data_IF_323351748935
#
_entry.id   IF_323351748935
#
_cell.length_a   1.000
_cell.length_b   1.000
_cell.length_c   1.000
_cell.angle_alpha   90.00
_cell.angle_beta   90.00
_cell.angle_gamma   90.00
#
_symmetry.space_group_name_H-M   'P 1'
#
loop_
_entity.id
_entity.type
_entity.pdbx_description
1 polymer ?
#
# COMPACT_ATOMS: atom_id res chain seq x y z
N UNK A 1 -33.91 -32.69 -2.39
CA UNK A 1 -34.38 -31.45 -1.59
C UNK A 1 -34.13 -31.61 -0.13
N UNK A 2 -33.97 -32.76 0.38
CA UNK A 2 -33.25 -32.78 1.70
C UNK A 2 -32.44 -32.48 2.11
N UNK A 3 -30.90 -32.95 0.81
CA UNK A 3 -29.35 -32.71 1.02
C UNK A 3 -29.29 -30.72 1.17
N UNK A 4 -30.33 -30.14 0.59
CA UNK A 4 -30.41 -29.09 0.29
C UNK A 4 -31.01 -27.98 1.66
N UNK A 5 -31.84 -28.58 2.05
CA UNK A 5 -32.41 -27.97 3.92
C UNK A 5 -31.16 -28.52 4.77
N UNK A 6 -30.34 -29.68 4.83
CA UNK A 6 -29.92 -29.82 5.72
C UNK A 6 -28.43 -29.12 5.60
N UNK A 7 -27.99 -29.09 4.41
CA UNK A 7 -26.78 -27.86 3.92
C UNK A 7 -27.62 -25.83 4.65
N UNK A 8 -28.60 -25.84 4.23
CA UNK A 8 -29.49 -24.41 5.02
C UNK A 8 -29.35 -24.51 6.43
N UNK A 9 -29.53 -25.41 7.17
CA UNK A 9 -29.91 -25.80 8.06
C UNK A 9 -28.50 -25.60 9.36
N UNK A 10 -27.58 -26.53 8.53
CA UNK A 10 -26.12 -26.61 8.84
C UNK A 10 -25.44 -24.85 8.85
N UNK A 11 -25.80 -24.42 7.81
CA UNK A 11 -25.14 -22.77 7.26
C UNK A 11 -25.90 -21.98 8.02
N UNK A 12 -26.91 -21.57 8.70
CA UNK A 12 -27.42 -20.77 9.44
C UNK A 12 -27.42 -20.71 10.59
N UNK A 13 -27.15 -21.81 11.34
CA UNK A 13 -26.53 -22.05 12.41
C UNK A 13 -25.34 -21.63 12.95
N UNK A 14 -24.23 -21.55 11.99
CA UNK A 14 -22.81 -21.42 11.83
C UNK A 14 -22.85 -19.19 12.12
N UNK A 15 -23.47 -18.91 11.30
CA UNK A 15 -23.74 -17.18 11.27
C UNK A 15 -24.10 -16.89 12.68
N UNK A 16 -25.29 -17.96 13.11
CA UNK A 16 -25.83 -17.43 14.55
C UNK A 16 -24.64 -17.68 15.59
N UNK A 17 -23.67 -18.02 16.01
CA UNK A 17 -22.61 -18.26 16.55
C UNK A 17 -22.21 -16.89 17.37
N UNK A 18 -22.11 -16.91 18.46
CA UNK A 18 -21.41 -15.81 19.35
C UNK A 18 -20.18 -14.89 19.10
N UNK A 19 -19.38 -16.41 18.71
CA UNK A 19 -18.08 -16.00 18.00
C UNK A 19 -18.33 -15.05 17.07
N UNK A 20 -19.26 -15.39 15.64
CA UNK A 20 -19.46 -14.26 14.47
C UNK A 20 -19.39 -12.88 15.00
N UNK A 21 -20.71 -12.29 16.45
CA UNK A 21 -20.47 -11.74 16.42
C UNK A 21 -19.69 -10.41 17.45
N UNK A 22 -19.00 -11.17 17.88
CA UNK A 22 -17.40 -11.04 18.50
C UNK A 22 -16.23 -10.48 17.61
N UNK A 23 -16.16 -11.75 16.46
CA UNK A 23 -15.19 -11.10 15.64
C UNK A 23 -15.81 -10.21 14.76
N UNK A 24 -17.13 -9.83 14.16
CA UNK A 24 -17.31 -9.04 13.53
C UNK A 24 -17.21 -7.35 14.04
N UNK A 25 -17.36 -7.52 15.12
CA UNK A 25 -17.25 -5.74 16.17
C UNK A 25 -15.65 -5.77 16.50
N UNK A 26 -14.55 -6.69 16.40
CA UNK A 26 -13.08 -6.69 16.47
C UNK A 26 -12.66 -6.14 14.85
N UNK A 27 -13.39 -6.56 14.07
CA UNK A 27 -13.12 -5.22 12.53
C UNK A 27 -13.74 -4.42 12.38
N UNK A 28 -15.19 -4.48 12.94
CA UNK A 28 -15.67 -2.90 12.36
C UNK A 28 -15.56 -2.00 13.09
N UNK A 29 -15.60 -2.22 14.43
CA UNK A 29 -14.86 -0.81 15.48
C UNK A 29 -13.63 -0.23 15.43
N UNK A 30 -12.75 -1.01 14.21
CA UNK A 30 -10.89 -0.09 14.00
C UNK A 30 -11.43 0.64 12.60
N UNK A 31 -12.58 -0.11 11.78
CA UNK A 31 -12.85 0.66 10.48
C UNK A 31 -13.86 1.57 10.66
N UNK A 32 -14.52 1.80 11.39
CA UNK A 32 -15.37 2.69 11.83
C UNK A 32 -14.83 3.92 12.31
N UNK A 33 -13.45 3.92 13.17
CA UNK A 33 -12.79 4.50 13.29
C UNK A 33 -11.80 4.91 12.54
N UNK A 34 -11.04 4.41 11.36
CA UNK A 34 -10.41 4.57 10.60
C UNK A 34 -11.48 5.67 9.60
N UNK A 35 -12.76 5.25 9.34
CA UNK A 35 -13.87 6.14 8.49
C UNK A 35 -13.94 7.42 9.19
N UNK A 36 -14.28 7.65 10.40
CA UNK A 36 -14.24 8.94 11.51
C UNK A 36 -12.80 9.62 11.16
N UNK A 37 -11.42 9.29 11.22
CA UNK A 37 -10.46 9.83 10.79
C UNK A 37 -10.53 10.21 9.59
N UNK A 38 -10.56 9.49 8.46
CA UNK A 38 -10.44 9.91 7.44
C UNK A 38 -11.38 11.13 6.90
N UNK A 39 -12.99 11.14 7.46
CA UNK A 39 -13.41 12.80 7.41
C UNK A 39 -13.25 13.20 7.76
N UNK A 40 -12.64 13.10 9.63
CA UNK A 40 -12.15 14.67 10.44
C UNK A 40 -11.37 15.20 9.28
N UNK A 41 -10.10 14.58 8.96
CA UNK A 41 -8.90 14.86 7.80
C UNK A 41 -9.30 15.64 6.75
N UNK A 42 -10.47 15.20 6.32
CA UNK A 42 -11.37 15.50 5.13
C UNK A 42 -11.60 17.40 5.56
N UNK A 43 -12.06 17.27 6.55
CA UNK A 43 -12.29 18.51 6.57
C UNK A 43 -11.93 19.21 7.17
N UNK A 44 -10.94 18.84 7.81
CA UNK A 44 -9.66 19.87 8.17
C UNK A 44 -8.70 20.70 7.60
N UNK A 45 -8.69 19.95 6.00
CA UNK A 45 -7.79 20.66 5.36
C UNK A 45 -6.67 19.37 5.20
N UNK A 46 -6.25 18.74 3.90
CA UNK A 46 -4.69 17.74 4.18
C UNK A 46 -3.87 18.86 4.08
N UNK A 47 -2.79 18.67 4.57
CA UNK A 47 -1.42 19.14 4.29
C UNK A 47 -1.34 19.32 2.71
N UNK A 48 -0.81 19.60 1.81
CA UNK A 48 -0.62 19.92 0.61
C UNK A 48 0.56 18.55 0.44
N UNK A 49 0.34 17.33 -0.07
CA UNK A 49 0.99 16.75 -1.19
C UNK A 49 2.52 17.65 -1.80
N UNK A 50 3.52 17.62 -1.20
CA UNK A 50 4.42 17.88 -2.65
C UNK A 50 4.62 16.90 -3.59
N UNK A 51 3.77 17.47 -4.77
CA UNK A 51 3.95 16.33 -6.06
C UNK A 51 5.72 16.32 -6.20
N UNK A 52 6.56 16.81 -6.16
CA UNK A 52 7.88 16.46 -5.96
C UNK A 52 8.57 15.55 -5.19
N UNK A 53 7.71 15.45 -4.03
CA UNK A 53 8.37 14.31 -3.35
C UNK A 53 8.09 12.69 -4.05
N UNK A 54 6.92 12.40 -5.05
CA UNK A 54 6.31 11.60 -5.67
C UNK A 54 7.03 10.55 -6.34
N UNK A 55 8.19 12.25 -7.78
CA UNK A 55 8.58 11.80 -8.80
C UNK A 55 10.26 11.82 -8.80
N UNK A 56 10.76 12.82 -7.73
CA UNK A 56 11.76 13.28 -7.60
C UNK A 56 12.88 12.03 -6.46
N UNK A 57 14.21 11.56 -7.01
CA UNK A 57 14.74 10.55 -6.10
C UNK A 57 15.32 11.81 -4.78
N UNK A 58 15.65 11.35 -3.86
CA UNK A 58 15.90 12.15 -2.38
C UNK A 58 17.98 11.79 -2.39
N UNK A 59 18.14 11.47 -3.83
CA UNK A 59 19.49 11.90 -4.20
C UNK A 59 19.95 12.72 -5.11
N UNK A 60 20.61 14.19 -4.71
CA UNK A 60 20.86 15.08 -4.92
C UNK A 60 20.90 14.58 -6.48
N UNK A 61 22.16 13.89 -7.13
CA UNK A 61 22.39 13.88 -8.45
C UNK A 61 22.18 12.84 -9.14
N UNK A 62 20.74 12.20 -8.24
CA UNK A 62 20.33 10.87 -9.41
C UNK A 62 19.11 11.74 -10.12
N UNK A 63 19.23 11.37 -11.34
CA UNK A 63 18.27 11.91 -12.21
C UNK A 63 16.54 10.70 -12.23
N UNK A 64 15.71 12.06 -11.96
CA UNK A 64 14.15 11.25 -12.17
C UNK A 64 13.81 10.00 -12.84
N UNK A 65 14.97 9.99 -14.18
CA UNK A 65 14.28 8.91 -14.78
C UNK A 65 14.77 7.68 -14.08
N UNK A 66 15.66 7.76 -13.23
CA UNK A 66 16.08 6.22 -12.64
C UNK A 66 15.38 6.02 -11.85
N UNK A 67 14.30 6.66 -11.01
CA UNK A 67 13.01 5.98 -10.24
C UNK A 67 11.84 5.47 -10.99
N UNK A 68 11.79 6.67 -12.37
CA UNK A 68 10.82 5.98 -13.21
C UNK A 68 11.21 4.52 -13.81
N UNK A 69 12.52 4.53 -14.57
CA UNK A 69 12.98 3.00 -14.91
C UNK A 69 13.01 1.82 -13.83
N UNK A 70 13.12 2.17 -12.79
CA UNK A 70 13.08 1.14 -11.43
C UNK A 70 11.25 0.90 -11.09
N UNK A 71 10.85 1.82 -11.39
CA UNK A 71 9.39 1.60 -11.23
C UNK A 71 8.65 1.23 -12.06
N UNK A 72 8.81 0.54 -13.54
CA UNK A 72 8.58 0.07 -14.81
C UNK A 72 9.21 -1.12 -14.52
N UNK A 73 10.77 -1.37 -14.42
CA UNK A 73 10.75 -2.52 -14.22
C UNK A 73 9.97 -3.16 -13.38
N UNK A 74 9.98 -2.67 -11.84
CA UNK A 74 9.45 -3.08 -11.12
C UNK A 74 7.77 -3.81 -11.27
N UNK A 75 7.01 -2.91 -12.10
CA UNK A 75 5.30 -3.08 -12.64
C UNK A 75 5.84 -4.34 -13.29
N UNK A 76 6.63 -4.53 -14.50
CA UNK A 76 6.91 -5.64 -15.16
C UNK A 76 7.02 -6.73 -14.54
N UNK A 77 7.91 -7.13 -13.93
CA UNK A 77 8.77 -7.86 -13.35
C UNK A 77 7.52 -8.62 -12.14
N UNK A 78 6.61 -7.65 -11.42
CA UNK A 78 5.56 -7.90 -10.93
C UNK A 78 4.57 -8.34 -11.49
N UNK A 79 4.04 -7.80 -12.60
CA UNK A 79 2.94 -8.09 -13.56
C UNK A 79 3.18 -9.65 -13.65
N UNK A 80 4.55 -10.23 -14.57
CA UNK A 80 5.05 -11.37 -14.61
C UNK A 80 4.82 -12.59 -13.61
N UNK A 81 5.59 -12.23 -12.42
CA UNK A 81 4.86 -13.41 -11.48
C UNK A 81 3.75 -13.07 -10.94
N UNK A 82 2.64 -12.19 -11.17
CA UNK A 82 1.52 -12.70 -10.81
C UNK A 82 0.62 -13.23 -12.03
N UNK A 83 0.94 -13.20 -12.79
CA UNK A 83 0.74 -13.98 -14.53
C UNK A 83 1.11 -15.12 -14.16
N UNK A 84 2.57 -15.68 -13.70
CA UNK A 84 2.61 -17.20 -14.10
C UNK A 84 2.18 -17.67 -12.47
N UNK A 85 1.62 -16.97 -11.38
CA UNK A 85 1.11 -17.90 -10.10
C UNK A 85 -0.11 -18.36 -10.66
N UNK A 86 -0.82 -17.41 -11.52
CA UNK A 86 -2.40 -17.33 -11.41
C UNK A 86 -2.38 -18.41 -12.78
N UNK A 87 -1.34 -18.23 -13.98
CA UNK A 87 -1.56 -19.52 -14.67
C UNK A 87 -1.07 -21.04 -14.14
N UNK A 88 -0.39 -20.87 -13.40
CA UNK A 88 0.02 -22.07 -12.83
C UNK A 88 -1.56 -22.91 -11.77
N UNK A 89 -1.64 -21.91 -11.17
CA UNK A 89 -2.70 -22.24 -10.09
C UNK A 89 -4.20 -22.02 -10.39
N UNK A 90 -4.27 -20.72 -11.36
CA UNK A 90 -5.86 -20.83 -11.72
C UNK A 90 -6.39 -19.42 -11.20
N UNK A 91 -7.44 -18.76 -10.69
CA UNK A 91 -7.76 -17.57 -10.28
C UNK A 91 -8.26 -17.61 -8.96
N UNK A 92 -8.27 -18.89 -8.68
CA UNK A 92 -8.19 -19.10 -6.87
C UNK A 92 -6.96 -18.50 -5.89
N UNK A 93 -6.14 -18.19 -6.60
CA UNK A 93 -4.93 -17.69 -5.95
C UNK A 93 -5.65 -16.15 -5.12
N UNK A 94 -6.20 -15.58 -5.98
CA UNK A 94 -7.25 -14.42 -5.48
C UNK A 94 -7.84 -14.45 -4.24
N UNK A 95 -8.02 -15.41 -3.69
CA UNK A 95 -8.71 -15.57 -2.10
C UNK A 95 -7.96 -15.64 -1.48
N UNK A 96 -6.49 -15.22 -1.45
CA UNK A 96 -5.72 -15.37 -0.37
C UNK A 96 -5.32 -13.99 -0.34
N UNK A 97 -4.96 -13.41 0.85
CA UNK A 97 -4.51 -12.46 1.37
C UNK A 97 -2.90 -11.35 0.66
N UNK A 98 -2.36 -12.48 0.03
CA UNK A 98 -0.54 -12.39 -0.33
C UNK A 98 -1.40 -11.80 -1.64
N UNK A 99 -2.32 -12.18 -2.38
CA UNK A 99 -2.37 -12.01 -4.30
C UNK A 99 -3.01 -10.85 -3.90
N UNK A 100 -3.97 -10.46 -2.50
CA UNK A 100 -4.45 -9.06 -2.73
C UNK A 100 -3.04 -8.12 -2.82
N UNK A 101 -2.21 -8.09 -1.27
CA UNK A 101 -1.02 -7.31 -1.41
C UNK A 101 -0.39 -7.14 -2.68
N UNK A 102 0.57 -8.51 -3.47
CA UNK A 102 1.08 -8.22 -4.39
C UNK A 102 0.15 -7.42 -5.58
N UNK A 103 -0.86 -7.61 -5.92
CA UNK A 103 -1.41 -6.91 -6.89
C UNK A 103 -1.77 -5.03 -6.62
N UNK A 104 -1.82 -5.18 -4.95
CA UNK A 104 -2.00 -3.70 -4.45
C UNK A 104 -0.72 -3.20 -5.06
N UNK A 105 0.57 -3.69 -4.32
CA UNK A 105 1.91 -3.07 -5.20
C UNK A 105 2.01 -3.39 -6.25
N UNK A 106 1.77 -4.16 -7.07
CA UNK A 106 1.88 -3.66 -8.55
C UNK A 106 1.13 -2.81 -8.77
N UNK A 107 -0.15 -2.70 -8.34
CA UNK A 107 -0.78 -1.22 -8.95
C UNK A 107 -0.30 -0.21 -8.80
N UNK A 108 0.34 -0.43 -7.29
CA UNK A 108 1.30 0.72 -6.67
C UNK A 108 2.00 1.35 -7.72
N UNK A 109 3.20 0.35 -8.53
CA UNK A 109 4.44 0.53 -9.23
C UNK A 109 3.99 1.16 -10.83
N UNK A 110 2.51 0.31 -11.26
CA UNK A 110 1.85 1.22 -12.09
C UNK A 110 1.05 2.53 -12.29
N UNK A 111 0.89 2.94 -10.98
CA UNK A 111 0.50 4.87 -10.94
C UNK A 111 2.36 5.44 -11.51
N UNK A 112 2.54 4.69 -10.18
CA UNK A 112 3.98 5.18 -9.74
C UNK A 112 5.04 5.23 -10.84
N UNK A 113 4.61 4.65 -11.86
CA UNK A 113 5.52 4.57 -12.95
C UNK A 113 4.85 6.01 -13.98
N UNK A 114 3.80 6.24 -14.42
CA UNK A 114 3.03 6.96 -14.95
C UNK A 114 3.24 8.32 -13.58
N UNK A 115 3.09 8.65 -12.35
CA UNK A 115 3.52 9.44 -12.54
C UNK A 115 4.51 9.97 -12.31
N UNK A 116 5.66 9.15 -12.39
CA UNK A 116 7.53 9.37 -12.49
C UNK A 116 7.60 9.86 -14.07
N UNK A 117 6.78 9.53 -15.00
CA UNK A 117 7.06 9.52 -16.46
C UNK A 117 6.45 11.11 -16.86
N UNK A 118 5.39 11.52 -16.27
CA UNK A 118 4.82 12.85 -16.16
C UNK A 118 5.29 13.84 -15.66
N UNK A 119 6.22 13.65 -13.91
CA UNK A 119 7.59 14.18 -13.58
C UNK A 119 8.90 14.64 -14.25
N UNK A 120 8.82 13.29 -15.40
CA UNK A 120 10.27 13.60 -16.20
C UNK A 120 10.05 14.38 -17.22
N UNK A 121 8.59 14.14 -17.75
CA UNK A 121 8.32 15.33 -18.90
C UNK A 121 8.41 16.51 -18.11
N UNK A 122 8.00 17.23 -16.87
CA UNK A 122 7.63 18.45 -16.72
C UNK A 122 9.27 18.51 -16.51
N UNK A 123 9.75 17.75 -16.09
CA UNK A 123 11.54 18.19 -15.75
C UNK A 123 12.43 18.47 -17.07
N UNK A 124 11.85 17.57 -17.94
CA UNK A 124 13.06 17.75 -19.12
C UNK A 124 12.20 19.09 -20.62
N UNK A 125 11.03 19.76 -19.54
CA UNK A 125 10.75 20.63 -20.81
C UNK A 125 10.88 22.07 -19.85
N UNK A 126 11.83 21.98 -18.89
CA UNK A 126 12.05 23.40 -18.21
C UNK A 126 13.85 23.42 -18.67
N UNK A 127 14.35 24.83 -19.28
CA UNK A 127 14.90 24.57 -20.08
C UNK A 127 16.98 24.76 -18.72
N UNK A 128 17.37 23.87 -19.41
CA UNK A 128 18.72 23.76 -18.78
C UNK A 128 19.28 24.84 -18.12
N UNK A 129 18.98 25.56 -17.01
CA UNK A 129 19.86 26.92 -16.63
C UNK A 129 20.97 25.74 -15.53
N UNK A 130 21.70 25.39 -15.76
CA UNK A 130 23.07 25.36 -14.89
C UNK A 130 22.45 24.77 -13.31
N UNK A 131 22.80 23.81 -13.46
CA UNK A 131 23.69 23.08 -12.07
C UNK A 131 23.82 23.33 -10.54
N UNK A 132 23.16 24.56 -10.46
CA UNK A 132 23.20 25.19 -8.50
C UNK A 132 22.34 26.21 -9.08
N UNK A 133 20.82 25.81 -8.55
CA UNK A 133 20.11 26.67 -7.84
C UNK A 133 18.73 25.59 -7.33
N UNK A 134 18.77 24.72 -6.36
CA UNK A 134 17.52 23.91 -5.66
C UNK A 134 16.94 24.97 -4.80
N UNK A 135 17.48 25.61 -4.37
CA UNK A 135 17.18 26.99 -3.59
C UNK A 135 15.70 27.97 -3.71
N UNK A 136 16.42 28.39 -5.79
CA UNK A 136 15.20 29.14 -6.48
C UNK A 136 13.75 28.18 -6.42
N UNK A 137 14.05 27.44 -6.43
CA UNK A 137 13.07 26.38 -7.40
C UNK A 137 11.66 26.55 -6.41
N UNK A 138 11.96 26.59 -5.00
CA UNK A 138 11.06 26.67 -3.61
C UNK A 138 10.39 28.16 -3.92
N UNK A 139 10.82 29.14 -4.06
CA UNK A 139 10.32 30.63 -4.23
C UNK A 139 9.62 31.06 -5.58
N UNK A 140 10.41 30.63 -6.29
CA UNK A 140 9.39 31.31 -7.95
C UNK A 140 8.26 30.24 -7.96
N UNK A 141 8.12 29.47 -7.70
CA UNK A 141 6.42 28.39 -8.31
C UNK A 141 5.35 29.28 -7.54
N UNK A 142 6.09 30.25 -6.31
CA UNK A 142 4.56 30.97 -6.06
C UNK A 142 4.06 32.20 -6.91
N UNK A 143 5.08 32.78 -7.43
CA UNK A 143 5.45 33.75 -8.21
C UNK A 143 4.35 34.26 -9.94
N UNK A 144 5.12 33.06 -10.13
CA UNK A 144 4.96 32.83 -11.72
C UNK A 144 3.63 32.04 -11.89
N UNK A 145 2.60 31.67 -11.31
CA UNK A 145 1.33 31.30 -10.92
C UNK A 145 0.32 32.24 -11.79
N UNK A 146 0.59 33.64 -11.23
CA UNK A 146 -0.21 34.80 -12.17
C UNK A 146 -0.21 35.52 -13.12
N UNK A 147 0.79 35.00 -13.95
CA UNK A 147 0.60 35.51 -15.54
C UNK A 147 0.77 34.43 -16.27
N UNK A 148 -0.50 34.91 -17.35
CA UNK A 148 -0.64 34.57 -19.03
C UNK A 148 -1.35 32.90 -18.94
N UNK A 149 -2.43 33.11 -19.21
CA UNK A 149 -2.80 32.12 -20.10
C UNK A 149 -4.30 32.61 -20.43
N UNK A 150 -4.89 32.05 -21.57
CA UNK A 150 -6.87 32.41 -21.92
C UNK A 150 -7.29 31.38 -21.05
N UNK A 151 -8.58 31.71 -21.48
CA UNK A 151 -9.36 31.13 -20.62
C UNK A 151 -10.04 29.34 -20.92
N UNK A 152 -10.01 29.14 -22.13
CA UNK A 152 -10.14 27.59 -22.52
C UNK A 152 -8.86 26.66 -22.48
N UNK A 153 -7.50 27.44 -22.75
CA UNK A 153 -6.67 26.68 -21.83
C UNK A 153 -6.32 26.43 -20.34
N UNK A 154 -7.13 27.82 -19.76
CA UNK A 154 -7.02 27.48 -18.03
C UNK A 154 -7.49 26.30 -17.86
N UNK A 155 -9.23 26.19 -18.23
CA UNK A 155 -10.25 25.02 -17.87
C UNK A 155 -9.32 23.72 -18.53
N UNK A 156 -8.61 23.41 -19.12
CA UNK A 156 -8.24 22.06 -20.52
C UNK A 156 -6.60 22.31 -18.96
N UNK A 157 -5.63 23.06 -18.49
CA UNK A 157 -4.74 22.89 -17.41
C UNK A 157 -4.99 22.27 -16.17
N UNK A 158 -6.37 23.44 -15.75
CA UNK A 158 -6.70 23.23 -14.65
C UNK A 158 -7.54 21.70 -14.12
N UNK A 159 -8.50 20.98 -14.99
CA UNK A 159 -8.72 19.66 -15.29
C UNK A 159 -7.55 19.12 -15.16
N UNK A 160 -6.38 19.27 -15.94
CA UNK A 160 -4.79 18.22 -16.26
C UNK A 160 -4.93 18.24 -14.72
N UNK A 161 -3.99 19.46 -14.38
CA UNK A 161 -3.85 19.53 -12.65
C UNK A 161 -4.48 18.77 -12.03
N UNK A 162 -5.49 19.00 -11.72
CA UNK A 162 -6.59 18.29 -10.97
C UNK A 162 -6.53 16.92 -10.80
N UNK A 163 -6.11 16.30 -12.06
CA UNK A 163 -6.44 14.83 -12.24
C UNK A 163 -4.84 14.10 -12.09
N UNK A 164 -4.16 15.24 -12.25
CA UNK A 164 -2.76 14.66 -11.50
C UNK A 164 -2.63 14.62 -10.34
N UNK A 165 -3.30 15.67 -10.00
CA UNK A 165 -3.15 15.92 -8.48
C UNK A 165 -4.01 14.66 -7.51
N UNK A 166 -5.08 13.87 -8.35
CA UNK A 166 -5.92 13.21 -7.75
C UNK A 166 -4.75 11.36 -7.90
N UNK A 167 -4.49 11.45 -9.07
CA UNK A 167 -3.57 10.32 -8.91
C UNK A 167 -2.13 10.09 -7.81
N UNK A 168 -2.22 11.25 -7.60
CA UNK A 168 -0.75 11.54 -6.49
C UNK A 168 -1.05 11.12 -5.23
N UNK A 169 -2.28 11.54 -4.80
CA UNK A 169 -2.78 11.51 -3.83
C UNK A 169 -3.42 9.86 -3.57
N UNK A 170 -3.77 9.24 -4.55
CA UNK A 170 -4.14 7.93 -4.87
C UNK A 170 -2.91 7.32 -4.51
N UNK A 171 -1.78 7.36 -5.51
CA UNK A 171 -0.36 6.66 -5.54
C UNK A 171 0.13 6.53 -4.05
N UNK A 172 -0.12 7.95 -3.06
CA UNK A 172 0.32 8.22 -2.04
C UNK A 172 -0.34 7.34 -0.75
N UNK A 173 -1.66 7.36 -0.82
CA UNK A 173 -2.66 6.23 -0.39
C UNK A 173 -2.07 4.57 -0.41
N UNK A 174 -2.50 4.23 -1.78
CA UNK A 174 -1.41 2.88 -1.82
C UNK A 174 -0.36 2.71 -1.40
N UNK A 175 1.08 3.74 -1.30
CA UNK A 175 2.21 3.85 -0.88
C UNK A 175 2.12 3.51 0.82
N UNK A 176 1.21 3.89 1.21
CA UNK A 176 0.94 3.83 2.55
C UNK A 176 0.26 2.66 3.28
N UNK A 177 -0.98 2.15 2.30
CA UNK A 177 -1.36 1.00 2.47
C UNK A 177 -0.86 -0.21 1.98
N UNK A 178 0.13 -0.52 1.20
CA UNK A 178 1.03 -1.38 0.99
C UNK A 178 2.63 -1.42 1.61
N UNK A 179 3.00 -0.17 2.39
CA UNK A 179 3.98 -0.21 3.64
C UNK A 179 3.54 -1.13 4.52
N UNK A 180 2.31 -1.34 5.50
CA UNK A 180 1.95 -2.41 6.07
C UNK A 180 1.49 -3.29 5.67
N UNK A 181 1.27 -3.37 4.52
CA UNK A 181 0.53 -4.93 3.62
C UNK A 181 1.36 -6.21 3.70
N UNK A 182 2.32 -5.80 3.02
CA UNK A 182 3.88 -6.39 2.73
C UNK A 182 4.38 -6.69 3.78
N UNK A 183 4.62 -5.95 4.93
CA UNK A 183 5.32 -6.26 6.25
C UNK A 183 4.90 -7.53 7.16
N UNK A 184 3.12 -7.25 7.13
CA UNK A 184 2.03 -8.23 7.28
C UNK A 184 2.12 -9.72 6.87
N UNK A 185 2.02 -9.46 5.41
CA UNK A 185 1.73 -11.00 4.52
C UNK A 185 3.45 -11.41 4.76
N UNK A 186 4.47 -10.66 5.01
CA UNK A 186 5.84 -11.48 4.76
C UNK A 186 5.93 -12.10 5.74
N UNK A 187 5.83 -11.51 7.31
CA UNK A 187 6.27 -11.53 8.47
C UNK A 187 5.34 -12.83 8.88
N UNK A 188 4.05 -12.89 8.40
CA UNK A 188 3.06 -13.96 8.69
C UNK A 188 3.33 -15.28 8.06
N UNK A 189 3.45 -15.14 6.96
CA UNK A 189 4.36 -16.05 5.70
C UNK A 189 5.45 -16.68 6.18
N UNK A 190 6.72 -15.92 6.58
CA UNK A 190 8.04 -16.66 6.84
C UNK A 190 8.07 -17.03 8.79
N UNK A 191 7.09 -16.16 9.45
CA UNK A 191 7.37 -16.58 10.36
C UNK A 191 6.08 -17.14 11.22
N UNK A 192 5.31 -17.34 10.54
CA UNK A 192 4.09 -18.17 11.11
C UNK A 192 3.34 -19.36 10.09
N UNK A 193 2.91 -18.71 9.19
CA UNK A 193 3.18 -19.97 8.17
C UNK A 193 3.63 -20.97 7.36
N UNK A 194 4.71 -20.50 7.04
CA UNK A 194 5.65 -21.92 7.11
C UNK A 194 6.44 -22.87 7.75
N UNK A 195 7.05 -22.24 9.17
CA UNK A 195 7.24 -22.91 10.02
C UNK A 195 5.89 -23.78 10.65
N UNK A 196 4.94 -23.55 10.51
CA UNK A 196 3.60 -24.18 10.81
C UNK A 196 3.07 -25.04 9.74
N UNK A 197 3.49 -24.41 8.57
CA UNK A 197 2.71 -25.71 7.68
C UNK A 197 3.59 -26.18 7.22
N UNK A 198 5.43 -26.49 6.85
CA UNK A 198 6.21 -26.94 6.34
C UNK A 198 5.90 -28.53 6.58
N UNK A 199 5.52 -29.69 5.57
CA UNK A 199 5.40 -30.74 6.04
C UNK A 199 4.69 -31.72 5.22
N UNK A 200 4.20 -32.98 5.18
CA UNK A 200 3.96 -33.79 4.09
C UNK A 200 3.12 -33.36 3.22
N UNK A 201 2.60 -31.63 2.84
CA UNK A 201 1.93 -31.53 2.05
C UNK A 201 1.94 -30.03 1.72
N UNK A 202 3.00 -29.70 1.84
CA UNK A 202 3.23 -27.90 1.57
C UNK A 202 4.60 -28.23 1.26
N UNK A 203 5.12 -28.27 0.07
CA UNK A 203 6.28 -27.68 -0.71
C UNK A 203 6.02 -26.14 -1.06
N UNK A 204 7.63 -25.19 -0.50
CA UNK A 204 7.75 -24.62 -0.61
C UNK A 204 8.76 -24.07 -2.10
N UNK A 205 7.98 -23.67 -3.37
CA UNK A 205 8.57 -23.29 -4.51
C UNK A 205 9.03 -21.64 -4.10
N UNK A 206 9.75 -21.96 -5.71
CA UNK A 206 10.53 -20.69 -5.79
C UNK A 206 9.45 -19.46 -5.92
N UNK A 207 8.87 -19.70 -6.88
CA UNK A 207 7.54 -18.67 -7.22
C UNK A 207 6.52 -18.36 -5.99
N UNK A 208 6.62 -19.03 -5.37
CA UNK A 208 5.87 -18.55 -3.68
C UNK A 208 6.22 -18.15 -2.88
N UNK A 209 8.25 -18.89 -2.88
CA UNK A 209 8.98 -17.58 -2.18
C UNK A 209 9.06 -16.51 -2.72
N UNK A 210 8.87 -15.97 -4.18
CA UNK A 210 8.74 -14.89 -4.94
C UNK A 210 7.66 -13.75 -4.27
N UNK A 211 6.52 -14.43 -4.30
CA UNK A 211 5.17 -13.80 -4.22
C UNK A 211 5.06 -13.68 -2.66
N UNK A 212 5.95 -14.01 -1.70
CA UNK A 212 6.24 -13.53 -0.34
C UNK A 212 7.36 -12.75 -0.17
N UNK A 213 8.39 -12.38 -0.75
CA UNK A 213 9.68 -11.50 -0.71
C UNK A 213 10.06 -10.24 -1.57
N UNK A 214 9.07 -10.30 -2.85
CA UNK A 214 9.78 -9.49 -4.01
C UNK A 214 8.54 -8.27 -3.57
N UNK A 215 7.35 -8.71 -3.43
CA UNK A 215 6.91 -7.29 -2.66
C UNK A 215 7.24 -6.15 -2.01
N UNK A 216 7.97 -6.61 -0.55
CA UNK A 216 8.66 -6.12 0.08
C UNK A 216 9.72 -5.42 -0.22
N UNK A 217 10.86 -6.38 -0.89
CA UNK A 217 11.97 -5.84 -1.36
C UNK A 217 12.07 -4.66 -2.13
N UNK A 218 11.02 -5.06 -3.43
CA UNK A 218 10.58 -3.65 -4.33
C UNK A 218 10.32 -2.87 -3.45
N UNK A 219 9.62 -3.08 -2.57
CA UNK A 219 8.39 -1.59 -1.73
C UNK A 219 9.81 -0.26 -1.27
N UNK A 220 10.46 -1.59 -0.87
CA UNK A 220 11.62 -0.79 0.22
C UNK A 220 12.70 -0.12 -0.19
N UNK A 221 13.22 -1.07 -1.64
CA UNK A 221 14.13 -0.70 -2.56
C UNK A 221 13.57 1.12 -3.52
N UNK A 222 12.13 1.14 -3.75
CA UNK A 222 12.07 2.42 -3.67
C UNK A 222 11.57 3.19 -2.71
N UNK A 223 11.29 2.79 -1.52
CA UNK A 223 11.29 3.23 -0.73
C UNK A 223 12.91 4.05 -0.10
N UNK A 224 14.04 3.31 -0.71
CA UNK A 224 14.98 4.09 -0.52
C UNK A 224 15.71 4.98 -1.50
N UNK A 225 14.80 4.76 -2.50
CA UNK A 225 15.03 5.93 -3.29
C UNK A 225 14.26 6.95 -3.69
N UNK A 226 13.36 7.05 -3.21
CA UNK A 226 11.92 8.02 -3.36
C UNK A 226 12.20 8.96 -2.02
N UNK A 227 11.69 10.35 -2.04
CA UNK A 227 11.56 11.12 -0.94
C UNK A 227 9.85 11.16 -0.76
N UNK A 228 9.32 10.24 -0.91
CA UNK A 228 7.84 10.13 -0.41
C UNK A 228 7.35 9.96 1.59
N UNK A 229 6.67 11.06 2.11
CA UNK A 229 6.58 10.76 3.34
C UNK A 229 5.47 9.39 3.84
N UNK A 230 6.09 8.94 5.11
CA UNK A 230 5.06 7.64 5.61
C UNK A 230 4.74 8.08 6.96
N UNK A 231 3.89 8.90 6.95
CA UNK A 231 3.20 8.97 8.52
C UNK A 231 2.35 7.95 8.77
N UNK A 232 2.12 8.11 10.12
CA UNK A 232 1.57 6.82 11.10
C UNK A 232 -0.17 6.86 10.96
N UNK A 233 -0.25 8.17 10.10
CA UNK A 233 -2.16 8.21 9.60
C UNK A 233 -2.25 7.31 8.76
N UNK A 234 -1.46 7.11 7.99
CA UNK A 234 -1.56 6.10 6.68
C UNK A 234 -1.99 4.62 7.12
N UNK A 235 -1.67 4.18 8.34
CA UNK A 235 -2.27 3.20 9.13
C UNK A 235 -3.61 2.71 8.73
N UNK A 236 -4.46 3.86 9.44
CA UNK A 236 -6.00 3.99 8.87
C UNK A 236 -6.37 3.31 7.36
N UNK A 237 -5.52 3.00 5.99
CA UNK A 237 -5.55 2.98 5.25
C UNK A 237 -5.34 0.99 4.61
N UNK A 238 -4.20 1.20 5.73
CA UNK A 238 -4.02 -0.44 6.13
C UNK A 238 -4.73 -0.93 6.96
N UNK A 239 -5.11 -0.82 7.52
CA UNK A 239 -6.68 -1.15 8.26
C UNK A 239 -7.53 -1.18 7.50
N UNK A 240 -8.24 -0.38 6.68
CA UNK A 240 -9.16 -0.47 5.86
C UNK A 240 -9.18 -1.41 4.93
N UNK A 241 -7.58 -1.80 4.37
CA UNK A 241 -7.54 -2.70 3.16
C UNK A 241 -7.77 -4.09 3.77
N UNK A 242 -7.56 -4.42 5.02
CA UNK A 242 -7.32 -5.46 5.68
C UNK A 242 -8.88 -6.10 5.86
N UNK A 243 -9.66 -5.04 6.42
CA UNK A 243 -11.33 -5.03 6.78
C UNK A 243 -12.10 -5.51 5.03
N UNK A 244 -11.48 -4.49 4.47
CA UNK A 244 -12.26 -5.15 2.69
C UNK A 244 -11.55 -6.41 2.49
N UNK A 245 -10.57 -7.00 3.06
CA UNK A 245 -10.43 -8.65 2.47
C UNK A 245 -11.10 -9.50 3.70
N UNK A 246 -11.23 -9.52 4.62
CA UNK A 246 -12.63 -9.98 5.92
C UNK A 246 -13.53 -9.90 5.55
N UNK A 247 -14.05 -8.84 4.90
CA UNK A 247 -15.59 -8.74 4.29
C UNK A 247 -15.59 -9.57 3.41
N UNK A 248 -15.12 -9.42 2.59
CA UNK A 248 -14.79 -10.49 1.05
C UNK A 248 -14.57 -11.57 1.55
N UNK A 249 -13.86 -12.28 2.26
CA UNK A 249 -13.86 -13.67 2.79
C UNK A 249 -15.14 -14.33 3.67
N UNK A 250 -15.42 -13.39 4.17
CA UNK A 250 -17.29 -14.02 4.91
C UNK A 250 -18.02 -13.83 4.07
N UNK A 251 -18.25 -12.80 3.02
CA UNK A 251 -19.05 -12.90 1.64
C UNK A 251 -18.78 -14.25 1.10
N UNK A 252 -17.62 -14.58 0.47
CA UNK A 252 -17.42 -15.84 -0.05
C UNK A 252 -18.14 -16.92 1.02
N UNK A 253 -17.25 -16.70 2.19
CA UNK A 253 -17.99 -18.17 2.61
C UNK A 253 -19.28 -18.13 2.96
N UNK A 254 -19.97 -16.77 3.00
CA UNK A 254 -21.57 -17.49 3.34
C UNK A 254 -22.45 -17.95 1.71
N UNK A 255 -21.53 -17.14 0.81
CA UNK A 255 -22.34 -17.40 -0.63
C UNK A 255 -21.93 -18.45 -1.36
N UNK A 256 -20.74 -18.71 -1.34
CA UNK A 256 -20.03 -19.46 -2.37
C UNK A 256 -19.10 -20.80 -1.83
N UNK A 257 -18.07 -21.17 -1.01
CA UNK A 257 -17.48 -22.11 -0.32
C UNK A 257 -17.40 -21.74 1.20
N UNK A 258 -17.21 -23.41 1.36
CA UNK A 258 -17.45 -24.28 3.09
C UNK A 258 -15.64 -24.19 3.98
N UNK A 259 -14.68 -23.85 2.85
CA UNK A 259 -13.39 -23.39 3.49
C UNK A 259 -13.08 -21.92 3.77
N UNK A 260 -11.55 -22.09 4.52
CA UNK A 260 -11.15 -20.62 4.92
C UNK A 260 -9.92 -20.55 4.30
N UNK A 261 -9.40 -19.98 3.77
CA UNK A 261 -8.36 -19.83 2.82
C UNK A 261 -7.26 -19.61 4.14
N UNK A 262 -6.91 -19.68 5.35
CA UNK A 262 -6.38 -19.14 6.83
C UNK A 262 -7.50 -19.76 7.65
N UNK A 263 -6.35 -20.68 8.57
CA UNK A 263 -7.21 -21.47 9.41
C UNK A 263 -7.67 -19.95 10.84
N UNK A 264 -6.80 -19.41 10.49
CA UNK A 264 -7.06 -17.89 11.79
C UNK A 264 -8.64 -17.50 11.40
N UNK A 265 -9.05 -17.38 10.38
CA UNK A 265 -10.46 -16.90 9.79
C UNK A 265 -11.43 -17.77 10.06
N UNK A 266 -11.37 -19.00 10.51
CA UNK A 266 -12.25 -19.90 11.11
C UNK A 266 -13.21 -19.36 12.26
N UNK A 267 -14.21 -19.11 12.33
CA UNK A 267 -15.52 -18.96 13.42
C UNK A 267 -16.02 -20.05 13.98
N UNK A 268 -16.01 -21.25 13.88
CA UNK A 268 -16.42 -22.38 14.43
C UNK A 268 -15.38 -22.89 15.66
N UNK A 269 -14.47 -21.99 15.81
CA UNK A 269 -13.45 -22.30 17.28
C UNK A 269 -13.94 -21.23 18.01
N UNK A 270 -13.55 -22.11 19.18
CA UNK A 270 -13.78 -20.91 20.78
C UNK A 270 -12.96 -19.53 20.84
N UNK A 271 -11.96 -20.01 20.10
CA UNK A 271 -10.14 -18.89 20.03
C UNK A 271 -10.52 -18.44 18.74
N UNK A 272 -11.55 -17.98 18.26
CA UNK A 272 -11.90 -17.12 16.76
C UNK A 272 -11.62 -15.89 16.95
N UNK A 273 -12.31 -15.36 18.18
CA UNK A 273 -11.93 -13.81 19.10
C UNK A 273 -10.63 -13.55 19.29
N UNK A 274 -9.58 -14.64 19.33
CA UNK A 274 -8.66 -14.39 19.49
C UNK A 274 -7.64 -13.80 18.80
N UNK A 275 -8.10 -14.93 17.99
CA UNK A 275 -7.05 -14.88 16.87
C UNK A 275 -7.86 -13.31 15.64
N UNK A 276 -9.12 -12.85 15.49
CA UNK A 276 -8.97 -11.84 15.26
C UNK A 276 -8.49 -10.21 15.48
N UNK A 277 -8.92 -10.69 16.61
CA UNK A 277 -8.01 -9.84 18.03
C UNK A 277 -6.15 -9.32 17.62
N UNK A 278 -6.04 -10.43 17.61
CA UNK A 278 -4.86 -10.73 17.20
C UNK A 278 -4.14 -10.05 15.66
N UNK A 279 -5.13 -10.70 15.06
CA UNK A 279 -5.09 -10.14 13.76
C UNK A 279 -4.86 -8.64 13.45
N UNK A 280 -6.02 -7.77 14.01
CA UNK A 280 -6.17 -6.78 14.78
C UNK A 280 -4.99 -6.06 14.65
N UNK A 281 -4.39 -6.29 16.06
CA UNK A 281 -3.18 -5.55 16.83
C UNK A 281 -2.28 -5.87 16.08
N UNK A 282 -1.81 -7.29 15.38
CA UNK A 282 -0.31 -6.89 14.78
C UNK A 282 -0.20 -5.89 13.34
N UNK A 283 -1.38 -5.06 12.92
CA UNK A 283 -1.02 -4.02 11.78
C UNK A 283 -0.77 -2.94 12.49
N UNK A 284 -0.62 -2.93 13.50
CA UNK A 284 0.41 -1.54 14.72
C UNK A 284 1.86 -2.33 14.06
N UNK A 285 2.58 -2.75 14.76
CA UNK A 285 3.98 -3.37 15.18
C UNK A 285 4.02 -3.17 13.35
N UNK A 286 3.58 -4.27 12.23
CA UNK A 286 3.74 -3.93 11.18
C UNK A 286 3.75 -2.86 9.98
N UNK A 287 2.92 -2.12 10.29
CA UNK A 287 2.81 -0.90 9.86
C UNK A 287 4.23 0.39 10.52
N UNK A 288 4.46 -0.14 12.11
CA UNK A 288 5.24 0.49 12.52
C UNK A 288 6.78 0.18 11.80
N UNK A 289 7.18 -0.94 11.63
CA UNK A 289 8.39 -1.63 11.26
C UNK A 289 8.47 -0.59 9.80
N UNK A 290 7.48 -1.05 9.16
CA UNK A 290 8.07 0.20 7.78
C UNK A 290 8.39 1.50 8.34
N UNK A 291 7.43 2.07 9.32
CA UNK A 291 7.34 3.47 9.58
C UNK A 291 9.21 3.81 10.09
N UNK A 292 9.83 2.50 10.54
CA UNK A 292 10.74 2.85 11.73
C UNK A 292 11.63 2.73 10.58
N UNK A 293 11.89 1.64 9.17
CA UNK A 293 12.49 1.17 8.22
C UNK A 293 12.72 2.77 7.09
N UNK A 294 11.61 3.63 6.38
CA UNK A 294 11.61 4.86 6.24
C UNK A 294 12.03 6.05 7.14
N UNK A 295 12.23 5.89 8.37
CA UNK A 295 12.79 6.94 9.60
C UNK A 295 14.30 6.58 9.68
N UNK A 296 14.82 5.75 9.76
CA UNK A 296 16.03 4.82 9.96
C UNK A 296 16.49 5.04 8.45
N UNK A 297 15.84 5.08 7.09
CA UNK A 297 16.49 5.56 5.89
C UNK A 297 17.38 6.84 6.30
N UNK A 298 16.40 7.64 6.39
CA UNK A 298 16.16 9.50 6.64
C UNK A 298 17.48 9.59 7.23
N UNK A 299 17.62 9.24 8.64
CA UNK A 299 18.42 8.94 9.84
C UNK A 299 20.24 8.58 9.46
N UNK A 300 20.43 7.50 8.77
CA UNK A 300 21.21 6.67 8.31
C UNK A 300 21.54 7.37 7.38
N UNK A 301 21.13 7.75 6.40
CA UNK A 301 21.40 8.04 4.94
C UNK A 301 21.78 9.87 4.97
N UNK A 302 21.13 10.61 5.78
CA UNK A 302 21.33 11.88 5.99
C UNK A 302 22.83 12.12 6.78
N UNK A 303 23.23 11.00 7.54
CA UNK A 303 24.37 11.22 8.47
C UNK A 303 25.70 10.47 7.19
N UNK A 304 25.60 9.55 7.07
CA UNK A 304 26.07 8.62 6.05
C UNK A 304 27.07 9.08 4.79
N UNK A 305 25.72 10.21 4.08
CA UNK A 305 25.50 10.85 2.65
C UNK A 305 25.20 12.60 2.67
N UNK A 306 25.96 13.27 3.81
CA UNK A 306 25.32 15.04 3.88
C UNK A 306 25.69 15.73 2.74
N UNK A 307 26.22 15.19 1.76
CA UNK A 307 26.05 16.15 0.79
C UNK A 307 25.83 15.70 -0.59
N UNK A 308 24.84 14.42 -0.56
CA UNK A 308 24.21 13.52 -1.99
C UNK A 308 22.94 12.88 -1.04
N UNK A 309 22.42 13.42 0.16
CA UNK A 309 21.40 13.07 0.51
C UNK A 309 20.34 14.10 0.70
N UNK A 310 19.26 13.78 0.19
CA UNK A 310 18.32 15.27 0.69
C UNK A 310 17.25 14.87 1.68
N UNK A 311 17.27 15.61 2.51
CA UNK A 311 16.30 15.28 4.08
C UNK A 311 15.18 15.62 3.56
N UNK A 312 14.16 14.63 3.62
CA UNK A 312 12.69 15.48 3.60
C UNK A 312 12.45 16.05 4.83
N UNK A 313 11.25 16.71 4.79
CA UNK A 313 10.68 17.85 5.76
C UNK A 313 10.25 16.82 6.73
N UNK A 314 10.72 16.70 7.83
CA UNK A 314 10.03 15.81 9.10
C UNK A 314 9.14 16.72 9.35
N UNK A 315 7.65 15.77 9.44
CA UNK A 315 6.68 16.16 10.60
C UNK A 315 6.59 17.06 11.40
N UNK A 316 6.64 17.99 11.40
CA UNK A 316 6.45 19.13 12.61
C UNK A 316 5.74 18.59 13.84
N UNK A 317 6.15 18.30 14.70
CA UNK A 317 5.29 17.82 16.21
C UNK A 317 4.69 19.61 16.11
N UNK A 318 3.55 19.20 16.08
CA UNK A 318 2.97 20.43 16.75
C UNK A 318 3.03 20.20 18.43
N UNK A 319 3.81 20.81 19.05
CA UNK A 319 4.01 20.95 20.44
C UNK A 319 2.58 20.79 21.10
#
# INVERSE_FOLDING_TARGET
MERSQAKNVLGFDYWLQWQVLVCALIFLLPAAVAVFLLKKRTSAGSNPLNSTDLWVPCWRNLSPKWLLFYRAIAFVSMSFLLYEIAAAFGFFVFFFYTQWTFALVMVYFAIGTAVSAHGCWIYSRRPLSESGERDKFLKKESEDRKHAMTSISKEKQAKHEQRAGFWEHLMHMIYQTCGGAVMLTDIVFWGLLLPFMTGENFQLTLLIGCMHSVNALLLILDSAVNNMPFPWFGLVYFVLWSVAYVVFQWVLHACCFTWWPYPFLELSTPWAPLWYLALALVHIPCYGLYVLLVKGKQALFSRMFPHSFVRAPMEKKHA
#
